data_IF_677587431573
#
_entry.id   IF_677587431573
#
_cell.length_a   1.000
_cell.length_b   1.000
_cell.length_c   1.000
_cell.angle_alpha   90.00
_cell.angle_beta   90.00
_cell.angle_gamma   90.00
#
_symmetry.space_group_name_H-M   'P 1'
#
loop_
_entity.id
_entity.type
_entity.pdbx_description
1 polymer ?
#
# COMPACT_ATOMS: atom_id res chain seq x y z
N UNK A 1 -6.08 16.15 6.60
CA UNK A 1 -6.30 17.34 7.29
C UNK A 1 -5.00 17.83 8.11
N UNK A 2 -4.53 18.97 8.25
CA UNK A 2 -3.79 19.25 8.86
C UNK A 2 -3.89 20.23 10.39
N UNK A 3 -3.98 20.25 11.68
CA UNK A 3 -4.05 21.08 12.80
C UNK A 3 -4.02 22.40 12.43
N UNK A 4 -4.45 23.15 13.50
CA UNK A 4 -4.89 24.77 12.98
C UNK A 4 -2.75 25.26 12.98
N UNK A 5 -2.17 24.90 13.80
CA UNK A 5 -0.60 24.77 14.24
C UNK A 5 0.09 24.24 13.60
N UNK A 6 -0.42 23.32 12.86
CA UNK A 6 -0.12 22.44 11.79
C UNK A 6 1.02 21.35 12.27
N UNK A 7 0.96 21.41 13.42
CA UNK A 7 1.93 20.30 14.44
C UNK A 7 1.86 18.68 14.49
N UNK A 8 0.31 18.62 13.47
CA UNK A 8 -0.32 17.50 13.41
C UNK A 8 -0.66 17.24 11.92
N UNK A 9 -1.07 16.03 11.17
CA UNK A 9 -1.80 16.06 10.27
C UNK A 9 -2.56 14.56 10.74
N UNK A 10 -3.63 14.24 9.73
CA UNK A 10 -4.47 13.14 10.17
C UNK A 10 -4.53 12.70 8.07
N UNK A 11 -4.29 11.82 8.15
CA UNK A 11 -4.45 11.31 6.36
C UNK A 11 -4.82 9.57 6.65
N UNK A 12 -5.80 9.18 5.01
CA UNK A 12 -6.08 8.65 5.13
C UNK A 12 -4.59 7.44 3.92
N UNK A 13 -5.11 6.10 4.71
CA UNK A 13 -3.28 5.21 3.87
C UNK A 13 -4.11 4.11 3.48
N UNK A 14 -3.60 3.36 1.94
CA UNK A 14 -3.82 1.86 2.29
C UNK A 14 -2.63 1.61 1.18
N UNK A 15 -2.26 0.83 0.76
CA UNK A 15 -1.78 0.18 -0.05
C UNK A 15 -1.86 -0.88 -0.89
N UNK A 16 -1.40 -1.94 -1.70
CA UNK A 16 -2.38 -3.40 -2.11
C UNK A 16 -1.99 -4.58 -1.12
N UNK A 17 -1.61 -4.46 -0.12
CA UNK A 17 -2.05 -5.14 1.19
C UNK A 17 -2.76 -4.83 2.22
N UNK A 18 -3.18 -3.24 2.54
CA UNK A 18 -3.65 -2.83 3.85
C UNK A 18 -4.82 -1.77 3.21
N UNK A 19 -5.98 -2.36 3.89
CA UNK A 19 -7.42 -1.37 3.76
C UNK A 19 -7.04 -0.31 4.09
N UNK A 20 -7.99 0.80 3.38
CA UNK A 20 -8.07 2.42 3.74
C UNK A 20 -8.57 2.50 5.13
N UNK A 21 -7.73 2.75 5.70
CA UNK A 21 -7.73 3.87 7.10
C UNK A 21 -6.79 5.37 7.49
N UNK A 22 -7.64 5.46 8.53
CA UNK A 22 -7.07 7.09 9.27
C UNK A 22 -6.20 6.51 9.77
N UNK A 23 -5.12 7.96 9.58
CA UNK A 23 -3.68 7.53 10.44
C UNK A 23 -3.51 9.06 10.72
N UNK A 24 -2.87 9.26 12.02
CA UNK A 24 -2.32 10.76 12.86
C UNK A 24 -0.80 10.56 13.02
N UNK A 25 0.05 11.73 12.82
CA UNK A 25 1.38 11.73 12.81
C UNK A 25 1.31 13.35 13.26
N UNK A 26 2.39 13.65 14.33
CA UNK A 26 2.52 15.05 14.52
C UNK A 26 4.05 14.92 15.24
N UNK A 27 4.91 15.83 15.35
CA UNK A 27 5.96 16.29 15.72
C UNK A 27 7.17 15.08 15.31
N UNK A 28 7.16 14.92 14.20
CA UNK A 28 7.80 14.28 13.75
C UNK A 28 8.16 12.84 14.34
N UNK A 29 6.99 12.00 14.82
CA UNK A 29 7.17 11.11 14.87
C UNK A 29 6.65 10.18 14.43
N UNK A 30 5.84 8.97 14.68
CA UNK A 30 6.02 7.64 13.93
C UNK A 30 4.55 7.98 13.50
N UNK A 31 3.45 7.35 12.69
CA UNK A 31 2.38 7.56 12.22
C UNK A 31 1.16 6.08 13.28
N UNK A 32 0.37 7.03 13.51
CA UNK A 32 -0.84 5.78 14.42
C UNK A 32 -2.14 6.23 13.94
N UNK A 33 -2.31 4.61 13.80
CA UNK A 33 -3.44 4.47 13.10
C UNK A 33 -4.73 4.75 14.00
N UNK A 34 -6.25 5.45 13.87
CA UNK A 34 -6.71 5.83 14.43
C UNK A 34 -7.85 4.92 14.18
N UNK A 35 -8.74 4.47 12.79
CA UNK A 35 -9.30 3.44 12.87
C UNK A 35 -8.95 2.22 12.60
N UNK A 36 -9.88 0.91 12.21
CA UNK A 36 -10.00 0.02 11.46
C UNK A 36 -11.51 -0.27 10.91
N UNK A 37 -11.27 0.26 9.87
CA UNK A 37 -12.62 0.64 9.22
C UNK A 37 -13.49 -0.86 8.38
N UNK A 38 -12.42 -1.24 8.14
CA UNK A 38 -12.52 -3.16 7.62
C UNK A 38 -11.88 -3.82 8.42
N UNK A 39 -11.86 -4.49 9.45
CA UNK A 39 -11.04 -5.12 10.24
C UNK A 39 -11.51 -6.38 9.38
N UNK A 40 -12.73 -6.97 8.75
CA UNK A 40 -13.02 -8.80 8.18
C UNK A 40 -11.94 -8.23 7.22
N UNK A 41 -11.13 -7.11 6.25
CA UNK A 41 -10.49 -7.92 5.01
C UNK A 41 -9.02 -8.14 5.32
N UNK A 42 -8.73 -7.45 6.65
CA UNK A 42 -7.49 -7.88 7.40
C UNK A 42 -7.55 -9.33 7.48
N UNK A 43 -8.55 -9.83 8.17
CA UNK A 43 -8.30 -11.11 8.80
C UNK A 43 -9.25 -12.06 7.60
N UNK A 44 -9.71 -11.79 6.93
CA UNK A 44 -10.08 -12.92 5.60
C UNK A 44 -9.56 -13.29 4.60
N UNK A 45 -9.38 -11.95 3.98
CA UNK A 45 -8.79 -12.24 2.27
C UNK A 45 -7.68 -12.19 2.45
N UNK A 46 -7.35 -13.13 1.31
CA UNK A 46 -6.03 -13.64 1.68
C UNK A 46 -5.45 -12.58 0.07
N UNK A 47 -4.48 -11.48 0.67
CA UNK A 47 -4.23 -10.17 0.21
C UNK A 47 -3.06 -10.85 -1.28
N UNK A 48 -3.68 -10.63 -2.37
CA UNK A 48 -2.73 -10.59 -3.40
C UNK A 48 -1.49 -9.76 -3.06
N UNK A 49 -0.34 -10.87 -2.94
CA UNK A 49 0.72 -10.04 -2.72
C UNK A 49 1.22 -9.08 -4.08
N UNK A 50 1.43 -8.03 -4.11
CA UNK A 50 1.69 -6.76 -4.99
C UNK A 50 3.30 -6.81 -5.26
N UNK A 51 3.86 -7.20 -6.18
CA UNK A 51 5.07 -6.31 -6.46
C UNK A 51 5.04 -5.34 -7.23
N UNK A 52 6.49 -3.61 -6.58
CA UNK A 52 6.48 -2.72 -7.00
C UNK A 52 7.60 -3.18 -8.50
N UNK A 53 7.26 -2.82 -9.38
CA UNK A 53 8.33 -3.25 -10.66
C UNK A 53 8.63 -2.20 -11.39
N UNK A 54 10.23 -1.70 -11.59
CA UNK A 54 10.42 -0.50 -12.43
C UNK A 54 11.15 -0.97 -13.43
N UNK A 55 10.95 -0.62 -14.03
CA UNK A 55 11.70 -0.65 -15.99
C UNK A 55 11.82 0.39 -16.82
N UNK A 56 12.58 0.47 -17.71
CA UNK A 56 12.75 1.43 -18.33
C UNK A 56 12.02 1.04 -19.74
N UNK A 57 11.31 1.75 -20.33
CA UNK A 57 10.54 1.54 -21.81
C UNK A 57 11.08 2.49 -22.37
N UNK A 58 10.64 2.55 -23.93
CA UNK A 58 11.10 2.80 -25.51
C UNK A 58 11.62 4.30 -25.04
N UNK A 59 13.30 4.78 -25.66
CA UNK A 59 13.74 5.76 -25.65
C UNK A 59 14.05 6.10 -24.02
N UNK A 60 14.39 5.10 -23.11
CA UNK A 60 15.21 5.19 -21.81
C UNK A 60 13.97 6.07 -20.73
N UNK A 61 12.53 5.75 -21.15
CA UNK A 61 11.67 6.40 -20.13
C UNK A 61 11.15 5.30 -19.14
N UNK A 62 11.41 6.02 -18.11
CA UNK A 62 11.10 5.91 -16.58
C UNK A 62 9.99 4.91 -16.43
N UNK A 63 9.77 3.81 -16.12
CA UNK A 63 7.93 3.56 -15.79
C UNK A 63 7.88 2.48 -14.24
N UNK A 64 6.86 3.00 -13.73
CA UNK A 64 6.68 1.99 -12.45
C UNK A 64 5.29 1.32 -12.70
N UNK A 65 5.09 0.04 -12.66
CA UNK A 65 4.10 -0.72 -12.39
C UNK A 65 4.01 -2.00 -11.19
N UNK A 66 2.59 -2.37 -10.94
CA UNK A 66 2.39 -3.61 -9.93
C UNK A 66 1.95 -4.42 -10.63
N UNK A 67 2.77 -5.52 -10.12
CA UNK A 67 2.29 -7.40 -10.78
C UNK A 67 1.81 -7.61 -9.56
N UNK A 68 0.34 -8.02 -9.85
CA UNK A 68 -0.71 -9.15 -8.58
C UNK A 68 0.12 -10.32 -9.02
N UNK A 69 0.52 -10.82 -7.87
CA UNK A 69 0.33 -12.40 -8.01
C UNK A 69 -0.39 -13.06 -7.81
N UNK A 70 -0.66 -14.13 -8.27
CA UNK A 70 -1.72 -15.30 -8.38
C UNK A 70 -1.58 -15.49 -6.66
N UNK A 71 -3.00 -15.98 -5.75
CA UNK A 71 -2.42 -16.67 -4.83
C UNK A 71 -2.12 -17.74 -4.54
N UNK A 72 -1.39 -17.92 -3.77
CA UNK A 72 -0.16 -18.99 -3.35
C UNK A 72 0.61 -19.18 -4.55
N UNK A 73 1.04 -18.30 -5.55
CA UNK A 73 2.50 -18.02 -6.07
C UNK A 73 3.76 -18.44 -5.55
N UNK A 74 4.15 -19.73 -5.95
CA UNK A 74 5.56 -19.69 -5.53
C UNK A 74 7.01 -19.08 -6.64
N UNK A 75 7.47 -18.56 -6.22
CA UNK A 75 8.90 -17.70 -7.02
C UNK A 75 9.56 -18.40 -7.79
N UNK A 76 9.64 -18.25 -9.42
CA UNK A 76 10.10 -19.13 -10.31
C UNK A 76 9.35 -20.23 -11.11
N UNK A 77 8.09 -20.04 -11.20
CA UNK A 77 6.98 -21.01 -11.94
C UNK A 77 6.45 -20.29 -12.91
N UNK A 78 6.18 -19.80 -14.19
CA UNK A 78 5.66 -18.89 -15.14
C UNK A 78 4.67 -19.35 -14.84
N UNK A 79 3.42 -17.82 -14.91
CA UNK A 79 2.19 -17.80 -14.89
C UNK A 79 1.78 -17.13 -16.23
N UNK A 80 0.35 -17.47 -16.60
CA UNK A 80 -0.53 -16.85 -18.01
C UNK A 80 -0.45 -15.19 -16.88
N UNK A 81 0.02 -14.18 -17.87
CA UNK A 81 -0.84 -12.87 -17.64
C UNK A 81 -2.15 -12.55 -18.54
#
# INVERSE_FOLDING_TARGET
AYSADREQVVFSYENFTTPVDLWAVGGGGDPIRLTDVNPTIGDTIAVIDGELLAWNGNGDMPIEGVFMNSLGHQSGLSQPL
#
